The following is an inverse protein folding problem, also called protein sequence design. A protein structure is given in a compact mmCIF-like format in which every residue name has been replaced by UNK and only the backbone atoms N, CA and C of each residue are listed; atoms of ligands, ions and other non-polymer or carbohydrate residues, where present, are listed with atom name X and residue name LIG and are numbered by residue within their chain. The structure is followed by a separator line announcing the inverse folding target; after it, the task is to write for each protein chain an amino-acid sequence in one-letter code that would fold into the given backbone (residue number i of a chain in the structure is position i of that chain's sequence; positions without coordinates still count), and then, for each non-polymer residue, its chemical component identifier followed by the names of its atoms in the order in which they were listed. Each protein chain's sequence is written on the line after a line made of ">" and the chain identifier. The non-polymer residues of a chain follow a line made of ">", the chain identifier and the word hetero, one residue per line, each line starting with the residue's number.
data_IF_282310307106
#
_entry.id   IF_282310307106
#
_cell.length_a   1.000
_cell.length_b   1.000
_cell.length_c   1.000
_cell.angle_alpha   90.00
_cell.angle_beta   90.00
_cell.angle_gamma   90.00
#
_symmetry.space_group_name_H-M   'P 1'
#
loop_
_entity.id
_entity.type
_entity.pdbx_description
1 polymer ?
#
# COMPACT_ATOMS: atom_id res chain seq x y z
N UNK A 1 27.49 -4.52 2.71
CA UNK A 1 26.26 -5.42 3.01
C UNK A 1 26.44 -6.24 2.63
N UNK A 2 25.77 -7.34 3.20
CA UNK A 2 25.47 -8.76 2.06
C UNK A 2 24.22 -9.11 1.21
N UNK A 3 24.61 -8.90 -0.14
CA UNK A 3 23.35 -9.13 -0.75
C UNK A 3 22.64 -10.40 -0.36
N UNK A 4 22.57 -12.03 0.23
CA UNK A 4 21.61 -12.97 0.78
C UNK A 4 21.26 -11.76 1.90
N UNK A 5 21.33 -11.55 2.28
CA UNK A 5 20.60 -10.86 3.77
C UNK A 5 19.80 -9.39 3.25
N UNK A 6 20.16 -8.82 2.11
CA UNK A 6 19.37 -8.15 1.62
C UNK A 6 17.65 -8.82 0.99
N UNK A 7 18.46 -9.91 0.10
CA UNK A 7 17.31 -10.37 -0.74
C UNK A 7 16.52 -11.25 0.60
N UNK A 8 16.90 -11.74 1.53
CA UNK A 8 16.09 -11.89 2.94
C UNK A 8 15.37 -10.81 3.14
N UNK A 9 15.43 -9.83 3.01
CA UNK A 9 14.56 -8.74 3.98
C UNK A 9 13.09 -8.83 2.85
N UNK A 10 13.31 -8.92 1.69
CA UNK A 10 12.13 -9.25 0.28
C UNK A 10 11.32 -10.03 0.88
N UNK A 11 11.73 -11.31 1.71
CA UNK A 11 10.56 -12.37 1.98
C UNK A 11 9.46 -11.71 3.10
N UNK A 12 8.27 -12.60 3.16
CA UNK A 12 7.23 -12.05 3.91
C UNK A 12 7.99 -12.66 5.88
N UNK A 13 7.28 -11.52 6.51
CA UNK A 13 8.01 -12.05 8.27
C UNK A 13 8.19 -13.62 8.63
N UNK A 14 6.88 -13.65 8.17
CA UNK A 14 6.57 -15.09 9.09
C UNK A 14 7.75 -16.38 8.11
N UNK A 15 7.88 -16.11 6.83
CA UNK A 15 8.78 -17.04 6.04
C UNK A 15 10.76 -16.44 6.60
N UNK A 16 10.84 -15.53 7.09
CA UNK A 16 12.27 -15.01 7.44
C UNK A 16 12.63 -15.46 8.70
N UNK A 17 11.30 -15.15 9.35
CA UNK A 17 11.76 -15.66 10.82
C UNK A 17 11.86 -17.35 11.28
N UNK A 18 11.23 -18.39 10.25
CA UNK A 18 11.17 -19.37 9.55
C UNK A 18 12.70 -19.77 9.44
N UNK A 19 12.58 -19.48 8.32
CA UNK A 19 13.38 -20.25 7.58
C UNK A 19 14.66 -19.29 6.44
N UNK A 20 14.58 -18.24 7.35
CA UNK A 20 15.53 -17.07 6.74
C UNK A 20 17.35 -17.47 6.70
N UNK A 21 17.21 -18.69 7.96
CA UNK A 21 19.08 -19.38 8.01
C UNK A 21 19.07 -20.14 6.74
N UNK A 22 18.32 -20.88 6.49
CA UNK A 22 18.51 -21.65 5.43
C UNK A 22 18.61 -21.41 3.72
N UNK A 23 17.89 -20.04 3.67
CA UNK A 23 17.74 -18.86 2.77
C UNK A 23 18.98 -18.30 2.22
N UNK A 24 19.75 -17.75 3.41
CA UNK A 24 20.47 -16.90 3.31
C UNK A 24 21.36 -17.76 3.62
N UNK A 25 22.23 -19.12 3.98
CA UNK A 25 22.85 -19.99 3.16
C UNK A 25 22.57 -20.30 2.08
N UNK A 26 21.53 -21.20 1.62
CA UNK A 26 21.50 -21.80 0.30
C UNK A 26 21.64 -20.45 -0.67
N UNK A 27 21.52 -18.84 -0.28
CA UNK A 27 21.92 -18.09 -1.52
C UNK A 27 23.40 -17.59 -1.53
N UNK A 28 24.12 -18.18 -0.04
CA UNK A 28 25.42 -17.85 -0.67
C UNK A 28 26.05 -18.62 -1.36
N UNK A 29 25.43 -20.12 -1.00
CA UNK A 29 26.47 -21.06 -1.75
C UNK A 29 26.02 -20.95 -3.35
N UNK A 30 24.78 -20.57 -4.30
CA UNK A 30 24.34 -20.47 -5.54
C UNK A 30 24.99 -19.88 -5.36
N UNK A 31 25.47 -18.19 -5.19
CA UNK A 31 25.80 -17.49 -5.82
C UNK A 31 25.23 -16.36 -6.35
N UNK A 32 26.10 -15.07 -6.94
CA UNK A 32 25.02 -14.20 -8.00
C UNK A 32 24.09 -14.42 -8.35
N UNK A 33 24.24 -15.39 -9.40
CA UNK A 33 23.38 -16.05 -10.47
C UNK A 33 22.34 -16.09 -9.73
N UNK A 34 21.62 -16.99 -8.65
CA UNK A 34 20.34 -17.04 -8.25
C UNK A 34 19.81 -16.07 -7.24
N UNK A 35 20.44 -15.11 -7.33
CA UNK A 35 19.90 -13.84 -6.61
C UNK A 35 18.32 -13.67 -7.46
N UNK A 36 18.61 -13.45 -8.75
CA UNK A 36 16.86 -13.37 -9.16
C UNK A 36 16.08 -13.96 -9.28
N UNK A 37 16.74 -15.25 -9.00
CA UNK A 37 15.56 -16.57 -9.12
C UNK A 37 15.31 -16.47 -7.37
N UNK A 38 15.96 -15.97 -6.46
CA UNK A 38 15.28 -15.99 -4.70
C UNK A 38 14.51 -14.49 -5.07
N UNK A 39 15.00 -13.33 -5.58
CA UNK A 39 13.93 -12.03 -5.38
C UNK A 39 12.55 -12.71 -6.38
N UNK A 40 12.64 -13.45 -7.15
CA UNK A 40 10.98 -14.02 -7.76
C UNK A 40 10.77 -14.86 -6.80
N UNK A 41 11.34 -15.73 -6.55
CA UNK A 41 11.11 -16.71 -5.27
C UNK A 41 9.95 -15.76 -4.26
N UNK A 42 10.83 -14.45 -3.71
CA UNK A 42 10.45 -13.92 -2.90
C UNK A 42 8.74 -13.49 -3.18
N UNK A 43 9.04 -12.29 -4.26
CA UNK A 43 7.55 -11.98 -4.95
C UNK A 43 7.11 -13.06 -5.17
N UNK A 44 6.63 -14.36 -6.04
CA UNK A 44 5.54 -15.40 -5.86
C UNK A 44 5.23 -16.03 -4.40
N UNK A 45 6.03 -15.50 -3.17
CA UNK A 45 5.49 -16.07 -1.77
C UNK A 45 4.59 -15.16 -1.40
N UNK A 46 4.77 -13.44 -1.97
CA UNK A 46 3.76 -12.26 -1.85
C UNK A 46 2.56 -12.61 -2.13
N UNK A 47 2.73 -13.29 -3.41
CA UNK A 47 1.19 -13.51 -3.57
C UNK A 47 0.83 -14.84 -3.31
N UNK A 48 1.25 -15.24 -2.26
CA UNK A 48 0.36 -16.66 -2.16
C UNK A 48 0.65 -16.63 -0.64
N UNK A 49 -0.01 -15.35 0.65
CA UNK A 49 -0.30 -15.24 1.62
C UNK A 49 -0.63 -16.89 2.54
N UNK A 50 -1.31 -17.78 1.65
CA UNK A 50 -1.45 -19.04 2.31
C UNK A 50 -0.40 -20.00 2.65
N UNK A 51 0.49 -19.41 1.75
CA UNK A 51 2.11 -20.73 2.21
C UNK A 51 2.43 -20.08 3.18
N UNK A 52 2.41 -18.70 4.08
CA UNK A 52 2.89 -18.40 5.11
C UNK A 52 2.85 -18.93 6.30
N UNK A 53 4.10 -19.45 7.17
CA UNK A 53 3.99 -20.05 8.31
C UNK A 53 3.41 -18.95 9.22
N UNK A 54 2.47 -18.96 10.33
CA UNK A 54 1.93 -18.52 11.20
C UNK A 54 2.67 -18.73 12.11
N UNK A 55 3.59 -18.15 12.33
CA UNK A 55 4.75 -17.99 13.80
C UNK A 55 4.26 -17.09 14.67
N UNK A 56 3.05 -16.19 14.43
CA UNK A 56 2.38 -15.82 15.52
C UNK A 56 0.24 -15.42 14.93
N UNK A 57 -0.27 -15.80 16.23
CA UNK A 57 -1.14 -15.40 15.88
C UNK A 57 -2.12 -13.77 15.07
N UNK A 58 -2.58 -14.07 14.12
CA UNK A 58 -3.03 -12.72 13.21
C UNK A 58 -1.88 -12.08 12.80
N UNK A 59 -0.78 -12.81 12.49
CA UNK A 59 0.41 -11.72 11.88
C UNK A 59 0.17 -11.97 10.09
N UNK A 60 -0.38 -12.86 9.66
CA UNK A 60 -1.00 -12.59 8.36
C UNK A 60 -1.63 -11.73 8.18
N UNK A 61 -2.47 -11.53 8.30
CA UNK A 61 -3.56 -10.61 8.94
C UNK A 61 -2.87 -8.94 8.96
N UNK A 62 -2.19 -8.91 9.68
CA UNK A 62 -1.69 -7.41 9.86
C UNK A 62 -0.70 -7.36 8.39
N UNK A 63 -0.12 -8.29 8.44
CA UNK A 63 0.98 -8.13 7.13
C UNK A 63 0.12 -7.48 5.61
N UNK A 64 -1.11 -8.63 5.40
CA UNK A 64 -2.10 -7.78 4.59
C UNK A 64 -2.90 -6.61 4.57
N UNK A 65 -2.92 -6.46 5.84
CA UNK A 65 -4.06 -5.10 6.23
C UNK A 65 -2.93 -4.29 6.15
N UNK A 66 -1.50 -3.90 6.04
CA UNK A 66 -0.47 -2.86 5.52
C UNK A 66 0.16 -2.97 4.09
N UNK A 67 -0.30 -4.16 3.84
CA UNK A 67 -0.14 -4.74 2.15
C UNK A 67 -0.97 -3.55 1.36
N UNK A 68 -2.06 -3.86 1.46
CA UNK A 68 -3.42 -3.06 1.66
C UNK A 68 -2.96 -1.69 1.77
N UNK A 69 -3.01 -1.29 2.52
CA UNK A 69 -2.34 -0.05 2.63
C UNK A 69 -1.44 0.83 1.93
N UNK A 70 -0.36 -0.12 1.37
CA UNK A 70 0.47 0.35 0.54
C UNK A 70 0.34 0.34 -1.08
N UNK A 71 -0.55 -0.86 -1.50
CA UNK A 71 -0.56 -0.85 -2.91
C UNK A 71 -2.33 0.32 -3.28
N UNK A 72 -3.12 0.74 -1.97
CA UNK A 72 -3.84 1.47 -2.27
C UNK A 72 -3.21 2.92 -2.07
N UNK A 73 -2.20 2.95 -1.60
CA UNK A 73 -0.83 4.15 -1.91
C UNK A 73 -0.06 4.40 -3.03
N UNK A 74 0.22 3.47 -3.49
CA UNK A 74 0.94 3.26 -4.40
C UNK A 74 0.19 4.04 -6.12
N UNK A 75 -1.57 2.92 -5.74
CA UNK A 75 -2.62 3.57 -6.49
C UNK A 75 -2.72 4.92 -6.50
N UNK A 76 -3.16 5.79 -5.20
CA UNK A 76 -3.38 6.72 -5.47
C UNK A 76 -2.24 8.04 -6.10
N UNK A 77 -0.58 7.78 -5.59
CA UNK A 77 0.42 8.34 -6.37
C UNK A 77 0.40 8.47 -7.76
N UNK A 78 0.15 6.96 -8.46
CA UNK A 78 0.09 6.52 -9.63
C UNK A 78 -0.77 7.57 -10.72
N UNK A 79 -2.02 7.18 -10.07
CA UNK A 79 -3.06 8.13 -10.16
C UNK A 79 -3.04 9.31 -10.35
N UNK A 80 -2.31 10.31 -9.12
CA UNK A 80 -2.04 11.38 -8.87
C UNK A 80 -1.01 11.91 -9.98
N UNK A 81 -0.21 11.47 -10.30
CA UNK A 81 1.31 11.10 -11.29
C UNK A 81 0.31 11.69 -12.77
N UNK A 82 -0.53 10.99 -13.04
CA UNK A 82 -1.23 10.98 -14.47
C UNK A 82 -2.13 12.30 -14.65
N UNK A 83 -2.02 12.98 -13.49
CA UNK A 83 -2.51 14.06 -14.07
C UNK A 83 -4.15 14.14 -13.52
N UNK A 84 -4.75 15.72 -14.20
CA UNK A 84 -6.28 15.48 -14.12
C UNK A 84 -6.95 14.64 -15.32
N UNK A 85 -6.64 14.38 -16.43
CA UNK A 85 -7.23 14.08 -17.88
C UNK A 85 -8.00 12.80 -17.35
N UNK A 86 -7.43 11.69 -16.35
CA UNK A 86 -7.88 10.52 -16.71
C UNK A 86 -8.82 9.83 -15.23
N UNK A 87 -9.29 10.22 -14.42
CA UNK A 87 -9.56 10.13 -13.27
C UNK A 87 -10.45 11.14 -12.31
N UNK A 88 -10.81 12.32 -12.70
CA UNK A 88 -11.24 13.44 -11.95
C UNK A 88 -12.11 12.80 -11.21
N UNK A 89 -12.80 12.88 -10.12
CA UNK A 89 -14.10 12.82 -9.57
C UNK A 89 -14.82 13.84 -8.97
N UNK A 90 -15.85 13.75 -10.24
CA UNK A 90 -16.92 14.64 -10.03
C UNK A 90 -18.05 14.25 -9.57
N UNK A 91 -18.64 15.54 -9.26
CA UNK A 91 -20.40 14.89 -8.47
C UNK A 91 -21.05 15.18 -9.89
N UNK A 92 -21.03 15.24 -10.62
CA UNK A 92 -21.82 15.76 -12.06
C UNK A 92 -21.56 14.76 -12.61
N UNK A 93 -20.89 13.61 -12.75
CA UNK A 93 -20.41 13.00 -13.57
C UNK A 93 -20.63 11.44 -12.99
N UNK A 94 -21.33 11.26 -12.11
CA UNK A 94 -21.45 10.05 -11.52
C UNK A 94 -20.63 8.67 -12.15
N UNK A 95 -20.85 8.53 -13.35
CA UNK A 95 -19.83 7.27 -13.81
C UNK A 95 -18.48 7.28 -14.18
N UNK A 96 -17.83 8.60 -14.30
CA UNK A 96 -16.14 9.10 -14.24
C UNK A 96 -16.18 8.50 -13.12
N UNK A 97 -17.21 8.89 -11.99
CA UNK A 97 -16.36 8.08 -10.28
C UNK A 97 -16.56 7.21 -9.76
N UNK A 98 -17.52 6.45 -10.41
CA UNK A 98 -17.70 4.46 -9.97
C UNK A 98 -16.80 4.17 -9.75
N UNK A 99 -15.57 4.22 -10.24
CA UNK A 99 -14.13 3.34 -9.82
C UNK A 99 -13.88 3.54 -8.05
N UNK A 100 -14.17 4.71 -7.32
CA UNK A 100 -14.08 5.08 -6.59
C UNK A 100 -14.43 4.20 -4.90
N UNK A 101 -16.14 4.52 -5.60
CA UNK A 101 -16.96 3.33 -4.75
C UNK A 101 -16.43 1.83 -4.48
N UNK A 102 -15.95 0.67 -5.00
CA UNK A 102 -15.24 -0.17 -4.81
C UNK A 102 -14.46 0.21 -4.02
N UNK A 103 -13.33 1.49 -4.12
CA UNK A 103 -12.61 1.34 -3.53
C UNK A 103 -11.87 1.72 -2.17
N UNK A 104 -13.52 2.60 -1.68
CA UNK A 104 -13.98 2.88 -0.68
C UNK A 104 -14.70 1.82 0.18
N UNK A 105 -15.20 0.85 -0.28
CA UNK A 105 -15.58 0.14 0.29
C UNK A 105 -15.00 -1.18 0.60
N UNK A 106 -13.59 -1.32 -0.36
CA UNK A 106 -12.72 -2.01 0.17
C UNK A 106 -11.77 -1.19 1.61
N UNK A 107 -11.75 -0.43 1.89
CA UNK A 107 -11.11 0.43 2.60
C UNK A 107 -12.10 0.37 3.54
N UNK A 108 -13.34 0.63 3.98
CA UNK A 108 -13.87 -0.14 4.74
C UNK A 108 -14.32 -1.14 5.28
N UNK A 109 -13.91 -1.70 4.66
CA UNK A 109 -13.74 -3.27 4.99
C UNK A 109 -12.34 -3.55 5.10
N UNK A 110 -11.45 -3.01 4.86
CA UNK A 110 -10.03 -3.54 5.61
C UNK A 110 -10.06 -2.87 6.63
N UNK A 111 -10.69 -1.47 7.31
CA UNK A 111 -10.42 -1.14 8.44
C UNK A 111 -10.56 -1.37 9.80
N UNK A 112 -9.76 -1.48 10.47
CA UNK A 112 -9.41 -1.92 11.96
C UNK A 112 -10.76 -1.28 12.49
N UNK A 113 -11.39 -2.47 13.22
CA UNK A 113 -12.66 -2.14 14.23
C UNK A 113 -11.48 -1.73 15.60
N UNK A 114 -12.27 -0.28 16.19
CA UNK A 114 -11.74 0.02 17.11
C UNK A 114 -12.52 -0.94 18.06
N UNK A 115 -11.54 -1.47 19.27
CA UNK A 115 -12.61 -2.04 20.71
C UNK A 115 -13.61 -1.13 21.32
N UNK A 116 -14.42 -1.42 21.78
CA UNK A 116 -15.63 -0.53 22.51
C UNK A 116 -15.34 -0.03 23.76
N UNK A 117 -14.12 0.66 24.13
CA UNK A 117 -13.10 0.61 25.36
C UNK A 117 -12.52 2.38 24.58
N UNK A 118 -12.96 2.93 25.90
CA UNK A 118 -12.75 4.29 25.51
C UNK A 118 -11.24 4.32 25.12
N UNK A 119 -10.50 3.71 26.42
CA UNK A 119 -9.36 3.93 26.90
C UNK A 119 -8.07 3.38 25.64
N UNK A 120 -9.17 2.53 24.72
CA UNK A 120 -8.14 2.03 23.62
C UNK A 120 -8.59 3.09 22.71
N UNK A 121 -9.31 3.56 22.26
CA UNK A 121 -9.53 4.83 21.28
C UNK A 121 -8.76 5.30 22.37
N UNK A 122 -8.70 6.29 22.99
CA UNK A 122 -7.78 6.88 23.44
C UNK A 122 -6.36 6.63 23.12
N UNK A 123 -5.81 5.42 23.31
CA UNK A 123 -4.27 5.08 22.81
C UNK A 123 -4.42 4.79 21.74
N UNK A 124 -5.49 4.74 20.32
CA UNK A 124 -5.19 4.40 19.23
C UNK A 124 -5.21 6.04 18.56
N UNK A 125 -6.12 7.13 19.07
CA UNK A 125 -6.04 8.36 18.54
C UNK A 125 -4.43 8.71 19.06
N UNK A 126 -3.95 8.38 19.96
CA UNK A 126 -2.55 9.29 20.25
C UNK A 126 -1.44 8.24 19.39
N UNK A 127 -1.54 7.13 19.40
CA UNK A 127 -0.54 6.44 18.49
C UNK A 127 -0.76 7.22 16.83
N UNK A 128 -2.27 7.38 16.19
CA UNK A 128 -1.90 7.85 15.35
C UNK A 128 -1.86 9.21 14.61
N UNK A 129 -2.14 10.28 16.09
CA UNK A 129 -1.73 11.49 16.03
C UNK A 129 -0.30 11.11 16.34
N UNK A 130 0.89 10.81 16.99
CA UNK A 130 2.33 10.44 16.73
C UNK A 130 2.32 10.26 15.93
N UNK A 131 1.55 9.61 15.31
CA UNK A 131 2.82 8.95 13.61
C UNK A 131 1.77 9.89 12.59
N UNK A 132 1.09 10.69 12.73
CA UNK A 132 0.86 11.86 11.50
C UNK A 132 1.05 13.33 11.87
N UNK A 133 1.37 13.68 12.98
CA UNK A 133 1.61 15.05 13.06
C UNK A 133 2.92 15.39 12.04
N UNK A 134 3.64 14.98 12.16
CA UNK A 134 4.64 14.70 11.25
C UNK A 134 4.85 14.42 9.62
N UNK A 135 4.29 14.20 9.16
CA UNK A 135 3.62 14.09 7.63
C UNK A 135 2.25 15.62 7.87
N UNK A 136 1.34 15.74 9.03
CA UNK A 136 0.52 16.40 8.40
C UNK A 136 1.27 18.34 8.33
N UNK A 137 2.19 18.46 9.17
CA UNK A 137 2.98 19.36 9.39
C UNK A 137 4.12 19.77 8.33
N UNK A 138 4.20 18.34 7.56
CA UNK A 138 5.25 18.77 5.85
C UNK A 138 4.02 19.42 5.36
N UNK A 139 2.85 18.44 5.30
CA UNK A 139 1.78 18.96 3.97
C UNK A 139 1.64 20.20 4.26
N UNK A 140 0.70 20.46 5.84
CA UNK A 140 0.51 22.07 5.72
C UNK A 140 1.75 22.98 5.60
N UNK A 141 3.01 22.83 5.42
CA UNK A 141 4.01 23.87 5.59
C UNK A 141 3.99 23.76 3.91
N UNK A 142 3.88 22.66 3.02
CA UNK A 142 3.94 22.85 1.33
C UNK A 142 2.48 23.59 1.19
N UNK A 143 1.35 23.24 1.45
CA UNK A 143 0.00 23.80 1.23
C UNK A 143 0.30 25.40 1.83
N UNK A 144 0.65 25.42 2.79
CA UNK A 144 1.26 27.34 3.26
C UNK A 144 1.74 27.98 2.27
N UNK A 145 2.93 27.26 2.23
CA UNK A 145 4.18 28.01 1.36
C UNK A 145 3.41 28.14 -0.27
N UNK A 146 2.82 27.59 -0.80
CA UNK A 146 1.97 27.71 -1.86
C UNK A 146 1.11 28.92 -2.19
N UNK A 147 0.18 28.77 -1.02
CA UNK A 147 -0.61 29.67 -0.52
C UNK A 147 -0.33 31.01 -0.06
N UNK A 148 0.88 30.92 0.37
CA UNK A 148 1.29 32.30 0.72
C UNK A 148 1.91 33.79 0.06
N UNK A 149 1.49 33.62 -1.23
CA UNK A 149 2.42 34.34 -2.69
C UNK A 149 3.84 34.73 -2.11
N UNK A 150 4.68 33.90 -1.79
CA UNK A 150 6.08 34.48 -1.39
C UNK A 150 6.50 34.14 -2.83
N UNK A 151 6.19 32.76 -3.41
CA UNK A 151 6.47 32.42 -4.69
C UNK A 151 5.62 32.77 -6.00
N UNK A 152 5.65 34.10 -6.16
CA UNK A 152 5.15 34.33 -7.99
C UNK A 152 5.81 33.72 -8.52
N UNK A 153 5.35 32.04 -8.73
CA UNK A 153 5.84 31.45 -10.24
C UNK A 153 7.64 31.16 -10.52
N UNK A 154 7.95 29.99 -8.99
CA UNK A 154 9.15 29.41 -9.26
C UNK A 154 9.79 28.58 -10.90
N UNK A 155 10.81 29.18 -11.00
CA UNK A 155 11.30 28.85 -12.17
C UNK A 155 12.72 28.17 -12.04
N UNK A 156 12.95 27.37 -12.79
CA UNK A 156 14.34 27.02 -12.50
C UNK A 156 14.31 25.65 -11.40
N UNK A 157 15.76 25.83 -10.55
CA UNK A 157 15.75 24.46 -9.82
C UNK A 157 15.03 24.88 -8.47
N UNK A 158 14.31 26.16 -8.03
CA UNK A 158 13.00 26.12 -7.31
C UNK A 158 11.90 25.10 -7.62
N UNK A 159 11.72 25.37 -8.79
CA UNK A 159 10.89 24.60 -9.20
C UNK A 159 10.37 22.59 -9.35
N UNK A 160 11.93 21.93 -9.73
CA UNK A 160 12.31 20.93 -9.68
C UNK A 160 12.48 20.90 -8.15
N UNK A 161 12.60 21.59 -7.49
CA UNK A 161 12.82 21.21 -5.61
C UNK A 161 11.21 21.22 -4.95
N UNK A 162 10.51 22.24 -5.46
CA UNK A 162 9.30 22.11 -4.85
C UNK A 162 8.48 21.04 -5.26
N UNK A 163 8.30 20.29 -6.52
CA UNK A 163 8.01 19.15 -7.04
C UNK A 163 8.85 17.86 -6.01
N UNK A 164 10.13 18.13 -6.20
CA UNK A 164 10.38 16.88 -5.30
C UNK A 164 10.47 16.52 -3.90
N UNK A 165 9.68 18.22 -3.26
CA UNK A 165 9.80 18.18 -1.80
C UNK A 165 8.19 17.31 -1.59
N UNK A 166 7.22 18.23 -2.79
CA UNK A 166 5.70 17.27 -3.08
C UNK A 166 6.03 16.53 -3.12
N UNK A 167 6.22 15.58 -3.93
CA UNK A 167 6.80 14.18 -3.93
C UNK A 167 7.24 13.34 -2.78
N UNK A 168 8.00 13.84 -2.38
CA UNK A 168 8.60 12.87 -1.10
C UNK A 168 7.72 13.63 0.03
N UNK A 169 6.95 14.76 0.33
CA UNK A 169 5.91 14.51 1.52
C UNK A 169 4.94 13.51 1.14
N UNK A 170 4.40 13.49 -0.17
CA UNK A 170 3.47 12.02 -0.23
C UNK A 170 3.58 10.78 -0.31
N UNK A 171 5.28 10.27 -0.63
CA UNK A 171 5.54 9.39 0.23
C UNK A 171 5.92 9.11 1.43
N UNK A 172 6.62 10.16 2.12
CA UNK A 172 6.33 10.14 3.49
C UNK A 172 5.22 10.11 4.18
N UNK A 173 3.84 10.81 3.74
CA UNK A 173 2.75 10.39 3.77
C UNK A 173 2.04 8.83 3.90
N UNK A 174 2.53 8.37 2.75
CA UNK A 174 2.27 6.85 2.63
C UNK A 174 2.90 6.09 3.13
N UNK A 175 3.84 6.10 3.43
CA UNK A 175 5.02 5.15 4.68
C UNK A 175 4.53 5.23 5.87
N UNK A 176 4.45 6.57 6.41
CA UNK A 176 3.74 6.39 7.69
C UNK A 176 2.11 6.03 7.76
N UNK A 177 1.23 6.30 6.91
CA UNK A 177 0.19 5.23 6.65
C UNK A 177 0.41 3.55 6.84
N UNK A 178 1.48 3.23 6.33
CA UNK A 178 1.72 1.97 6.31
C UNK A 178 2.63 1.87 7.85
N UNK A 179 3.02 2.48 8.43
CA UNK A 179 3.71 2.13 9.66
C UNK A 179 2.37 2.44 10.63
N UNK A 180 1.24 3.42 10.55
CA UNK A 180 0.14 3.04 11.42
C UNK A 180 -0.55 2.10 11.54
N UNK A 181 -0.95 1.38 10.18
CA UNK A 181 -1.64 0.43 9.75
C UNK A 181 -0.74 -1.06 10.81
N UNK A 182 0.61 -0.94 10.36
CA UNK A 182 1.64 -1.83 11.39
C UNK A 182 1.33 -1.53 12.64
N UNK A 183 1.01 -0.47 13.69
CA UNK A 183 1.08 -0.40 14.87
C UNK A 183 -0.30 -0.64 15.22
N UNK A 184 -1.57 0.21 14.83
CA UNK A 184 -2.79 -0.20 14.86
C UNK A 184 -2.93 -1.82 14.99
N UNK A 185 -2.54 -2.52 14.08
CA UNK A 185 -2.84 -3.97 14.24
C UNK A 185 -2.63 -4.57 15.56
N UNK A 186 -1.87 -4.07 15.85
CA UNK A 186 -1.26 -4.44 17.53
C UNK A 186 -1.91 -3.99 18.78
N UNK A 187 -3.06 -3.49 18.48
CA UNK A 187 -4.04 -2.86 19.78
C UNK A 187 -5.36 -3.21 19.25
N UNK A 188 -5.70 -2.77 18.26
CA UNK A 188 -6.75 -2.91 17.43
C UNK A 188 -7.72 -4.36 17.18
N UNK A 189 -8.96 -4.96 17.08
CA UNK A 189 -9.17 -6.08 15.96
C UNK A 189 -9.11 -6.00 14.79
N UNK A 190 -7.96 -6.82 14.21
CA UNK A 190 -7.67 -6.87 12.53
C UNK A 190 -9.03 -7.51 12.07
N UNK A 191 -9.70 -7.10 10.57
CA UNK A 191 -10.29 -7.81 9.93
C UNK A 191 -9.91 -9.33 9.94
N UNK A 192 -11.30 -9.66 9.78
CA UNK A 192 -11.16 -11.60 9.60
C UNK A 192 -10.57 -11.85 7.70
N UNK A 193 -10.38 -13.00 7.91
CA UNK A 193 -9.53 -13.81 6.32
C UNK A 193 -10.55 -12.88 5.55
N UNK A 194 -11.97 -13.26 5.78
CA UNK A 194 -13.06 -12.90 5.19
C UNK A 194 -13.23 -11.90 4.52
N UNK A 195 -13.27 -11.32 5.21
CA UNK A 195 -13.39 -9.57 5.37
C UNK A 195 -12.29 -9.02 4.67
N UNK A 196 -11.20 -9.33 4.93
CA UNK A 196 -9.87 -8.71 4.18
C UNK A 196 -9.90 -9.16 2.62
N UNK A 197 -10.16 -10.31 2.51
CA UNK A 197 -10.44 -11.31 0.88
C UNK A 197 -11.13 -10.48 0.46
N UNK A 198 -12.68 -9.93 0.67
CA UNK A 198 -13.56 -9.07 0.16
C UNK A 198 -13.28 -7.67 -0.07
N UNK A 199 -12.56 -7.15 1.03
CA UNK A 199 -11.55 -5.96 0.54
C UNK A 199 -10.60 -6.22 -0.50
N UNK A 200 -9.60 -7.24 -0.70
CA UNK A 200 -8.80 -7.37 -2.00
C UNK A 200 -9.63 -7.23 -2.81
N UNK A 201 -10.70 -8.03 -2.65
CA UNK A 201 -11.38 -8.04 -4.02
C UNK A 201 -12.19 -7.25 -4.84
N UNK A 202 -13.07 -6.04 -4.17
CA UNK A 202 -13.24 -4.77 -3.98
C UNK A 202 -11.76 -3.70 -4.20
N UNK A 203 -10.89 -3.97 -4.26
CA UNK A 203 -10.27 -2.79 -4.45
C UNK A 203 -9.29 -3.52 -5.75
N UNK A 204 -9.66 -4.69 -5.83
CA UNK A 204 -9.08 -5.10 -7.62
C UNK A 204 -9.97 -4.70 -8.40
N UNK A 205 -11.33 -5.05 -8.04
CA UNK A 205 -12.26 -4.53 -9.36
C UNK A 205 -12.60 -2.79 -9.26
N UNK A 206 -12.33 -1.97 -8.11
CA UNK A 206 -11.95 -0.69 -8.21
C UNK A 206 -10.35 0.00 -9.12
N UNK A 207 -9.44 -0.67 -8.70
CA UNK A 207 -8.47 -0.63 -10.04
C UNK A 207 -8.71 -1.30 -11.22
N UNK A 208 -9.24 -2.41 -11.77
CA UNK A 208 -9.16 -2.52 -12.91
C UNK A 208 -10.34 -2.05 -13.57
N UNK A 209 -11.60 -1.04 -13.40
CA UNK A 209 -12.14 -0.55 -13.34
C UNK A 209 -12.12 0.69 -13.82
N UNK A 210 -10.66 1.77 -12.87
CA UNK A 210 -10.28 2.77 -13.02
C UNK A 210 -8.91 2.37 -14.36
N UNK A 211 -8.24 1.12 -14.58
CA UNK A 211 -7.28 1.27 -15.53
C UNK A 211 -8.38 0.87 -16.85
N UNK A 212 -9.65 0.25 -16.99
CA UNK A 212 -10.49 0.64 -18.29
C UNK A 212 -10.44 2.03 -18.76
N UNK A 213 -11.14 2.79 -17.48
CA UNK A 213 -11.36 4.16 -17.50
C UNK A 213 -9.75 5.10 -18.05
N UNK A 214 -8.59 4.76 -17.49
CA UNK A 214 -8.10 5.14 -18.18
C UNK A 214 -7.28 4.83 -19.38
N UNK A 215 -7.42 3.98 -19.82
CA UNK A 215 -7.31 2.90 -20.91
C UNK A 215 -7.98 3.72 -22.45
N UNK A 216 -9.28 3.80 -22.41
CA UNK A 216 -10.45 5.07 -22.86
C UNK A 216 -9.88 6.30 -22.58
N UNK A 217 -9.51 6.70 -21.94
CA UNK A 217 -8.45 8.42 -22.05
C UNK A 217 -7.38 8.42 -22.46
N UNK A 218 -6.90 7.44 -22.66
CA UNK A 218 -5.97 7.43 -24.12
C UNK A 218 -3.97 7.28 -23.13
N UNK A 219 -4.63 6.51 -21.84
CA UNK A 219 -3.23 6.63 -20.98
C UNK A 219 -2.88 5.48 -20.66
N UNK A 220 -2.21 4.47 -21.90
CA UNK A 220 -1.90 3.22 -21.51
C UNK A 220 -0.67 3.12 -20.35
N UNK A 221 0.35 3.75 -20.15
CA UNK A 221 0.99 3.23 -19.03
C UNK A 221 0.74 3.52 -17.82
N UNK A 222 -0.54 4.22 -17.42
CA UNK A 222 -1.42 4.12 -16.60
C UNK A 222 -2.52 3.17 -16.28
N UNK A 223 -3.08 2.68 -17.23
CA UNK A 223 -3.88 1.81 -17.29
C UNK A 223 -2.97 0.21 -17.32
N UNK A 224 -1.97 -0.12 -17.86
CA UNK A 224 -0.76 -1.12 -17.26
C UNK A 224 -0.57 -1.40 -16.21
N UNK A 225 -0.09 -0.04 -15.11
CA UNK A 225 -0.02 0.32 -14.03
C UNK A 225 -1.23 -0.42 -13.53
N UNK A 226 -2.14 0.17 -13.17
CA UNK A 226 -3.64 -0.15 -13.00
C UNK A 226 -3.69 -1.26 -13.07
N UNK A 227 -3.80 -2.44 -14.16
CA UNK A 227 -4.13 -3.51 -14.23
C UNK A 227 -3.38 -4.20 -13.58
N UNK A 228 -1.64 -4.28 -13.41
CA UNK A 228 -0.57 -4.87 -13.00
C UNK A 228 -1.52 -5.13 -11.25
N UNK A 229 -1.64 -3.88 -10.86
CA UNK A 229 -1.86 -3.78 -9.37
C UNK A 229 -3.22 -4.79 -8.77
N UNK A 230 -4.25 -4.24 -10.08
CA UNK A 230 -5.63 -5.03 -10.02
C UNK A 230 -5.01 -6.69 -9.84
N UNK A 231 -4.49 -7.54 -11.52
CA UNK A 231 -3.91 -8.16 -10.93
C UNK A 231 -3.38 -9.22 -10.14
N UNK A 232 -2.42 -7.96 -9.54
CA UNK A 232 -1.54 -8.56 -8.18
C UNK A 232 -2.75 -8.90 -7.16
N UNK A 233 -3.48 -7.83 -6.63
CA UNK A 233 -4.39 -7.73 -5.85
C UNK A 233 -5.87 -8.97 -5.51
N UNK A 234 -5.86 -9.13 -7.17
CA UNK A 234 -7.06 -10.20 -7.14
C UNK A 234 -5.90 -11.70 -7.40
N UNK A 235 -5.15 -12.10 -7.30
CA UNK A 235 -4.27 -13.29 -6.92
C UNK A 235 -3.81 -13.13 -5.37
N UNK A 236 -3.74 -12.50 -4.93
CA UNK A 236 -3.80 -12.42 -3.27
C UNK A 236 -5.42 -12.60 -2.45
N UNK A 237 -6.18 -12.04 -3.21
CA UNK A 237 -7.47 -12.13 -2.27
C UNK A 237 -7.94 -13.69 -2.63
N UNK A 238 -7.98 -14.44 -3.75
CA UNK A 238 -7.90 -15.46 -4.25
C UNK A 238 -7.35 -16.61 -3.75
N UNK A 239 -6.35 -16.24 -3.41
CA UNK A 239 -5.24 -16.73 -2.64
C UNK A 239 -5.82 -16.78 -1.20
N UNK A 240 -6.04 -16.00 -0.44
CA UNK A 240 -6.53 -16.03 1.15
C UNK A 240 -7.87 -16.75 0.94
N UNK A 241 -8.71 -16.73 0.06
CA UNK A 241 -9.78 -17.52 0.24
C UNK A 241 -9.77 -19.43 0.31
N UNK A 242 -8.53 -19.52 -0.18
CA UNK A 242 -8.05 -21.17 -0.16
C UNK A 242 -7.79 -21.43 1.99
N UNK A 243 -7.49 -20.31 2.18
CA UNK A 243 -7.44 -20.24 3.62
C UNK A 243 -8.36 -20.56 5.01
N UNK A 244 -9.46 -20.06 4.50
CA UNK A 244 -10.73 -19.87 4.84
C UNK A 244 -11.62 -20.79 4.74
N UNK A 245 -11.24 -21.60 4.44
CA UNK A 245 -12.40 -22.94 3.78
C UNK A 245 -11.78 -24.29 4.91
#
# INVERSE_FOLDING_TARGET
>A
MNVPALLLRLYPPGIRERWGGEIVHEARLAGPRSWFDTATGAAKLWLHPSDWPETASGQTSRVLATAFVAVTTAAALLVRAAGPASLTVSVDRPVTSAWLAPILAAIALAAPLPPLRWAALGRLAATAARTLIAPVLAFGGLFLLAHSGLIVHPTGMADVLLIGCYWATLGFIGIHLCLLMARVGRIAVLPSTRRLHAALLFLGAGLAFAAVQTLLAGTLVLSCGLAALAAAVFVIGFDLRRVAQ
#
